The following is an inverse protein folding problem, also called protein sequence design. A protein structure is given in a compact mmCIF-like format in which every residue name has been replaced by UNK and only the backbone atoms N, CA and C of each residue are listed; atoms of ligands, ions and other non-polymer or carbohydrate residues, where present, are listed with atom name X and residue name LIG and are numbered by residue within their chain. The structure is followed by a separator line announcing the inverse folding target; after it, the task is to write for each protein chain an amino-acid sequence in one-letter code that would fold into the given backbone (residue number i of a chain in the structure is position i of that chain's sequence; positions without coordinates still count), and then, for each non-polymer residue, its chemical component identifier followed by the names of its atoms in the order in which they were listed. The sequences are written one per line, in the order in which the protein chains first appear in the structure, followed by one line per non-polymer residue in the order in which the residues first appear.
data_IF_108820163180
#
_entry.id   IF_108820163180
#
_cell.length_a   1.000
_cell.length_b   1.000
_cell.length_c   1.000
_cell.angle_alpha   90.00
_cell.angle_beta   90.00
_cell.angle_gamma   90.00
#
_symmetry.space_group_name_H-M   'P 1'
#
loop_
_entity.id
_entity.type
_entity.pdbx_description
1 polymer ?
#
# COMPACT_ATOMS: atom_id res chain seq x y z
N UNK A 1 7.71 23.00 -3.28
CA UNK A 1 6.55 22.24 -2.81
C UNK A 1 6.90 21.13 -1.74
N UNK A 2 6.65 21.29 -0.27
CA UNK A 2 7.15 20.66 0.54
C UNK A 2 6.27 19.30 0.78
N UNK A 3 5.77 18.76 -0.41
CA UNK A 3 5.17 17.31 -0.38
C UNK A 3 6.39 15.98 0.32
N UNK A 4 6.09 15.21 0.85
CA UNK A 4 7.05 13.99 1.16
C UNK A 4 6.88 13.39 -0.04
N UNK A 5 6.33 12.69 -0.63
CA UNK A 5 6.05 11.90 -1.84
C UNK A 5 6.23 12.57 -2.91
N UNK A 6 6.75 13.97 -3.37
CA UNK A 6 7.93 14.74 -4.31
C UNK A 6 9.30 14.57 -4.11
N UNK A 7 9.73 14.58 -2.28
CA UNK A 7 10.94 14.37 -2.39
C UNK A 7 11.58 12.81 -1.63
N UNK A 8 10.73 12.38 -1.57
CA UNK A 8 11.34 10.44 -0.94
C UNK A 8 10.27 9.46 -1.53
N UNK A 9 10.69 8.15 -1.94
CA UNK A 9 9.56 7.62 -2.44
C UNK A 9 8.48 7.02 -1.31
N UNK A 10 8.50 7.39 0.20
CA UNK A 10 7.44 7.09 0.84
C UNK A 10 7.81 5.47 1.30
N UNK A 11 8.51 4.74 1.17
CA UNK A 11 8.67 3.53 1.63
C UNK A 11 9.89 2.81 0.96
N UNK A 12 9.93 1.17 1.00
CA UNK A 12 10.71 0.37 0.16
C UNK A 12 9.99 0.32 -0.78
N UNK A 13 10.79 0.58 -1.92
CA UNK A 13 10.55 0.25 -3.17
C UNK A 13 10.45 -0.99 -4.12
N UNK A 14 8.97 -1.54 -4.18
CA UNK A 14 9.13 -2.71 -4.87
C UNK A 14 8.67 -2.48 -5.87
N UNK A 15 8.13 -1.77 -6.89
CA UNK A 15 8.00 -1.84 -8.20
C UNK A 15 8.28 0.01 -8.26
N UNK A 16 8.09 0.26 -9.67
CA UNK A 16 8.05 1.88 -10.03
C UNK A 16 8.36 1.79 -11.65
N UNK A 17 7.72 2.93 -12.04
CA UNK A 17 8.16 2.94 -13.40
C UNK A 17 7.43 4.79 -13.81
N UNK A 18 8.18 5.93 -14.87
CA UNK A 18 7.90 6.98 -14.81
C UNK A 18 6.06 7.55 -13.99
N UNK A 19 4.95 6.99 -14.47
CA UNK A 19 4.44 7.56 -13.43
C UNK A 19 3.64 7.17 -12.60
N UNK A 20 4.12 6.31 -11.67
CA UNK A 20 3.61 5.51 -10.59
C UNK A 20 4.57 4.47 -9.81
N UNK A 21 4.78 4.68 -8.57
CA UNK A 21 5.42 4.09 -7.74
C UNK A 21 4.65 2.85 -7.05
N UNK A 22 5.28 1.55 -6.35
CA UNK A 22 4.41 1.16 -5.54
C UNK A 22 5.24 0.57 -4.07
N UNK A 23 5.40 1.32 -3.29
CA UNK A 23 6.36 1.06 -1.61
C UNK A 23 6.02 0.05 -1.16
N UNK A 24 6.43 -0.48 -0.03
CA UNK A 24 6.40 -1.40 1.36
C UNK A 24 6.33 0.27 2.15
N UNK A 25 5.60 0.23 2.64
CA UNK A 25 4.95 1.07 4.05
C UNK A 25 6.15 0.45 5.45
N UNK A 26 7.02 1.50 5.79
CA UNK A 26 7.64 1.45 7.42
C UNK A 26 6.09 1.63 8.52
N UNK A 27 5.24 0.64 8.60
CA UNK A 27 4.17 0.76 9.41
C UNK A 27 4.48 -0.66 10.23
N UNK A 28 5.27 -0.08 11.74
CA UNK A 28 5.53 -1.37 12.48
C UNK A 28 4.26 -2.29 12.76
N UNK A 29 3.41 -1.80 13.11
CA UNK A 29 1.98 -2.99 13.46
C UNK A 29 1.28 -3.30 12.35
N UNK A 30 1.91 -3.21 10.61
CA UNK A 30 1.03 -3.77 9.28
C UNK A 30 2.23 -4.00 8.07
N UNK A 31 3.48 -5.28 8.87
CA UNK A 31 3.67 -5.49 7.98
C UNK A 31 2.92 -6.16 6.42
N UNK A 32 3.58 -5.65 5.44
CA UNK A 32 2.91 -5.88 4.25
C UNK A 32 1.36 -4.53 3.85
N UNK A 33 1.84 -3.39 4.57
CA UNK A 33 0.99 -2.59 4.24
C UNK A 33 2.20 -1.58 2.82
N UNK A 34 1.09 -1.68 1.92
CA UNK A 34 1.76 -1.39 0.82
C UNK A 34 1.36 -0.04 0.52
N UNK A 35 1.75 1.47 -0.36
CA UNK A 35 1.37 2.29 -0.67
C UNK A 35 1.49 2.13 -2.20
N UNK A 36 0.03 2.69 -3.37
CA UNK A 36 0.74 3.24 -4.32
C UNK A 36 0.45 4.55 -4.82
N UNK A 37 1.57 5.26 -5.04
CA UNK A 37 2.08 6.71 -5.08
C UNK A 37 1.99 6.95 -6.81
N UNK A 38 1.42 8.17 -7.14
CA UNK A 38 1.08 8.85 -8.55
C UNK A 38 2.66 9.49 -7.96
N UNK A 39 3.29 9.67 -9.45
CA UNK A 39 4.49 10.39 -8.81
C UNK A 39 4.86 11.64 -9.15
N UNK A 40 3.57 12.37 -9.92
CA UNK A 40 3.34 13.80 -9.87
C UNK A 40 2.38 14.35 -8.70
N UNK A 41 3.02 15.33 -8.29
CA UNK A 41 1.86 15.81 -7.27
C UNK A 41 0.52 16.32 -7.93
N UNK A 42 -0.49 15.67 -7.72
CA UNK A 42 -1.99 15.93 -8.09
C UNK A 42 -2.23 15.27 -6.64
N UNK A 43 -3.37 16.52 -6.55
CA UNK A 43 -4.16 16.52 -5.28
C UNK A 43 -5.29 15.65 -5.15
N UNK A 44 -6.14 15.44 -6.24
CA UNK A 44 -7.59 14.41 -6.36
C UNK A 44 -7.52 13.61 -7.22
N UNK A 45 -8.28 12.80 -6.88
CA UNK A 45 -8.00 11.26 -7.69
C UNK A 45 -8.63 12.04 -9.02
N UNK A 46 -9.77 12.79 -8.90
CA UNK A 46 -10.63 13.13 -10.37
C UNK A 46 -9.97 14.30 -10.98
N UNK A 47 -8.72 14.69 -10.56
CA UNK A 47 -7.56 15.82 -11.08
C UNK A 47 -6.85 14.50 -12.74
N UNK A 48 -6.72 13.63 -11.87
CA UNK A 48 -6.01 12.42 -13.18
C UNK A 48 -6.68 12.20 -14.57
N UNK A 49 -6.12 11.97 -15.66
CA UNK A 49 -6.88 11.99 -16.80
C UNK A 49 -7.49 10.70 -16.72
N UNK A 50 -8.69 10.08 -17.39
CA UNK A 50 -9.02 8.99 -17.30
C UNK A 50 -8.41 7.89 -17.09
N UNK A 51 -7.57 7.46 -18.49
CA UNK A 51 -6.51 6.61 -18.53
C UNK A 51 -5.56 6.64 -17.60
N UNK A 52 -5.16 7.64 -16.55
CA UNK A 52 -4.40 7.84 -14.86
C UNK A 52 -5.11 6.82 -14.30
N UNK A 53 -6.48 7.10 -13.93
CA UNK A 53 -6.79 6.72 -13.05
C UNK A 53 -7.28 5.25 -12.87
N UNK A 54 -7.38 4.80 -14.19
CA UNK A 54 -7.67 3.05 -14.74
C UNK A 54 -6.13 2.98 -14.41
N UNK A 55 -4.47 3.15 -14.76
CA UNK A 55 -3.34 3.03 -14.39
C UNK A 55 -3.69 2.91 -13.07
N UNK A 56 -3.65 3.77 -12.00
CA UNK A 56 -3.73 3.58 -11.17
C UNK A 56 -4.46 2.40 -10.10
N UNK A 57 -5.89 2.30 -10.77
CA UNK A 57 -6.53 1.21 -9.97
C UNK A 57 -6.66 -0.17 -10.77
N UNK A 58 -5.78 -0.26 -11.97
CA UNK A 58 -4.86 -1.74 -12.42
C UNK A 58 -3.95 -1.65 -11.08
N UNK A 59 -3.15 -1.02 -10.88
CA UNK A 59 -1.74 -1.39 -10.22
C UNK A 59 -2.70 -1.41 -8.34
N UNK A 60 -3.47 -1.00 -7.89
CA UNK A 60 -3.89 -0.92 -6.40
C UNK A 60 -4.64 -2.44 -6.96
N UNK A 61 -5.45 -2.71 -7.95
CA UNK A 61 -5.65 -4.19 -7.81
C UNK A 61 -4.33 -5.61 -8.13
N UNK A 62 -3.26 -5.07 -8.67
CA UNK A 62 -2.44 -6.35 -8.23
C UNK A 62 -1.80 -6.16 -7.33
N UNK A 63 -1.39 -5.12 -6.58
CA UNK A 63 -1.44 -4.90 -5.24
C UNK A 63 -1.80 -5.54 -4.21
N UNK A 64 -3.23 -5.49 -4.23
CA UNK A 64 -3.92 -6.00 -3.30
C UNK A 64 -3.95 -7.99 -4.02
N UNK A 65 -4.17 -8.67 -5.24
CA UNK A 65 -4.09 -9.80 -5.74
C UNK A 65 -2.50 -10.12 -4.71
N UNK A 66 -1.37 -9.59 -5.09
CA UNK A 66 0.06 -9.73 -4.51
C UNK A 66 0.23 -10.11 -2.98
N UNK A 67 -0.97 -9.21 -2.28
CA UNK A 67 -0.73 -8.64 -0.67
C UNK A 67 -2.00 -10.12 -0.29
N UNK A 68 -2.86 -10.27 -1.05
CA UNK A 68 -3.72 -11.97 -0.70
C UNK A 68 -3.10 -12.85 -1.00
N UNK A 69 -1.93 -12.77 -1.74
CA UNK A 69 -1.48 -14.38 -2.17
C UNK A 69 -0.55 -14.40 -1.34
N UNK A 70 0.79 -13.70 -0.36
CA UNK A 70 1.32 -13.85 -0.14
C UNK A 70 1.35 -13.85 1.72
N UNK A 71 0.71 -12.90 1.87
CA UNK A 71 -0.37 -12.64 2.96
C UNK A 71 -1.41 -13.27 3.93
N UNK A 72 -2.06 -14.03 2.97
CA UNK A 72 -3.39 -14.59 3.57
C UNK A 72 -4.33 -13.53 4.42
N UNK A 73 -4.37 -12.14 4.61
CA UNK A 73 -4.86 -11.68 5.16
C UNK A 73 -6.45 -12.04 5.55
N UNK A 74 -7.35 -12.01 6.64
CA UNK A 74 -8.98 -11.72 6.50
C UNK A 74 -9.43 -11.10 5.41
N UNK A 75 -8.89 -9.61 5.29
CA UNK A 75 -9.44 -8.42 4.64
C UNK A 75 -8.37 -7.84 3.80
N UNK A 76 -7.98 -7.20 2.92
CA UNK A 76 -7.80 -5.97 2.52
C UNK A 76 -8.35 -4.92 2.67
N UNK A 77 -7.78 -3.22 3.58
CA UNK A 77 -8.12 -2.01 2.99
C UNK A 77 -7.84 -1.61 1.93
N UNK A 78 -8.58 -0.53 1.24
CA UNK A 78 -7.94 0.33 -0.16
C UNK A 78 -8.42 1.70 0.44
N UNK A 79 -8.08 2.71 0.97
CA UNK A 79 -7.96 4.16 0.63
C UNK A 79 -7.21 4.97 0.14
N UNK A 80 -7.73 6.17 -0.14
CA UNK A 80 -7.15 7.11 -0.90
C UNK A 80 -7.95 8.26 0.08
N UNK A 81 -6.71 8.89 0.99
CA UNK A 81 -7.63 9.62 1.96
C UNK A 81 -6.90 11.09 1.26
N UNK A 82 -5.24 11.46 2.13
CA UNK A 82 -4.50 12.76 1.35
C UNK A 82 -5.05 14.17 2.55
N UNK A 83 -5.57 13.86 3.23
CA UNK A 83 -5.75 15.43 4.66
C UNK A 83 -4.90 15.91 5.01
N UNK A 84 -3.40 15.17 5.00
CA UNK A 84 -2.28 15.68 5.59
C UNK A 84 -1.44 15.79 4.55
N UNK A 85 -1.82 14.93 3.72
CA UNK A 85 -0.47 14.73 2.08
C UNK A 85 -1.30 14.82 1.06
N UNK A 86 -1.89 16.19 0.34
CA UNK A 86 -2.51 15.89 -0.72
C UNK A 86 -2.25 15.77 -1.80
N UNK A 87 -1.81 14.54 -2.17
CA UNK A 87 -0.71 13.90 -3.04
C UNK A 87 -1.51 12.42 -3.62
N UNK A 88 -1.98 12.10 -4.67
CA UNK A 88 -2.40 10.90 -4.85
C UNK A 88 -1.78 9.56 -4.29
N UNK A 89 -2.37 8.83 -3.38
CA UNK A 89 -1.56 8.26 -2.80
C UNK A 89 -2.97 6.73 -2.72
N UNK A 90 -2.67 5.77 -2.56
CA UNK A 90 -3.83 4.47 -2.28
C UNK A 90 -2.68 3.67 -1.44
N UNK A 91 -3.75 3.56 -0.18
CA UNK A 91 -3.01 2.38 1.25
C UNK A 91 -3.97 1.31 0.76
N UNK A 92 -2.85 -0.10 0.40
CA UNK A 92 -3.21 -1.50 0.24
C UNK A 92 -2.95 -2.16 1.46
N UNK A 93 -4.01 -2.12 2.30
CA UNK A 93 -3.42 -3.19 3.96
C UNK A 93 -4.25 -4.31 4.04
N UNK A 94 -2.94 -5.33 4.53
CA UNK A 94 -3.33 -6.40 4.81
C UNK A 94 -3.78 -6.54 6.17
N UNK A 95 -5.24 -6.65 6.57
CA UNK A 95 -5.92 -7.23 7.87
C UNK A 95 -5.74 -8.62 8.20
N UNK A 96 -5.97 -8.37 9.51
CA UNK A 96 -5.69 -9.58 10.33
C UNK A 96 -6.56 -9.59 12.08
N UNK A 97 -7.43 -10.42 11.70
CA UNK A 97 -8.61 -10.89 13.15
C UNK A 97 -7.95 -10.30 14.64
N UNK A 98 -6.51 -10.47 14.48
CA UNK A 98 -5.47 -10.47 15.55
C UNK A 98 -4.82 -9.23 14.92
N UNK A 99 -5.12 -8.56 14.42
CA UNK A 99 -3.95 -6.81 14.42
C UNK A 99 -4.37 -6.20 15.05
N UNK A 100 -3.60 -4.92 15.38
CA UNK A 100 -3.58 -3.95 16.63
C UNK A 100 -5.41 -3.11 16.82
N UNK A 101 -5.60 -3.34 15.49
CA UNK A 101 -7.24 -2.58 15.75
C UNK A 101 -8.37 -3.11 14.89
N UNK A 102 -8.49 -4.13 14.17
CA UNK A 102 -9.57 -5.16 13.91
C UNK A 102 -10.69 -5.20 14.83
N UNK A 103 -11.50 -4.92 14.99
CA UNK A 103 -12.58 -4.55 13.02
C UNK A 103 -12.62 -3.35 12.96
N UNK A 104 -11.72 -2.58 13.69
CA UNK A 104 -11.74 -0.92 13.21
C UNK A 104 -11.05 -0.63 12.35
N UNK A 105 -10.89 0.40 11.82
CA UNK A 105 -10.00 1.35 10.51
C UNK A 105 -8.22 0.74 11.55
N UNK A 106 -7.61 1.51 10.66
CA UNK A 106 -6.35 1.35 11.38
C UNK A 106 -5.81 2.43 11.97
N UNK A 107 -6.41 3.69 11.78
CA UNK A 107 -6.63 5.10 12.52
C UNK A 107 -7.26 5.04 13.36
N UNK A 108 -8.09 4.10 13.87
CA UNK A 108 -8.61 4.17 15.15
C UNK A 108 -7.76 3.84 16.32
N UNK A 109 -8.49 3.83 17.67
CA UNK A 109 -7.89 3.51 18.52
C UNK A 109 -7.50 2.30 18.74
N UNK A 110 -6.46 1.89 19.68
CA UNK A 110 -5.77 0.69 19.06
C UNK A 110 -6.72 -0.25 19.87
N UNK A 111 -6.56 -1.50 19.73
CA UNK A 111 -7.82 -2.68 20.15
C UNK A 111 -6.88 -3.50 21.21
N UNK A 112 -5.63 -3.83 20.68
CA UNK A 112 -4.38 -5.14 21.06
C UNK A 112 -3.52 -4.78 21.34
N UNK A 113 -2.46 -4.88 21.85
CA UNK A 113 -1.14 -5.12 21.86
C UNK A 113 -1.20 -6.62 20.90
N UNK A 114 -0.03 -6.72 20.09
CA UNK A 114 0.51 -7.83 19.00
C UNK A 114 2.12 -8.08 19.68
N UNK A 115 1.74 -9.50 19.57
CA UNK A 115 3.29 -9.87 19.73
C UNK A 115 4.39 -9.77 18.76
N UNK A 116 5.29 -9.29 19.49
CA UNK A 116 6.66 -9.10 18.42
C UNK A 116 7.44 -10.13 17.83
N UNK A 117 6.79 -11.45 18.22
CA UNK A 117 7.12 -12.70 17.29
C UNK A 117 6.20 -12.76 16.02
N UNK A 118 5.22 -12.84 16.32
CA UNK A 118 3.92 -12.59 15.26
C UNK A 118 4.06 -11.12 14.71
N UNK A 119 4.43 -10.15 14.64
CA UNK A 119 4.53 -8.79 13.75
C UNK A 119 5.85 -9.42 13.01
N UNK A 120 7.48 -10.10 13.82
CA UNK A 120 8.25 -10.78 13.33
C UNK A 120 8.34 -11.45 12.14
N UNK A 121 7.46 -12.68 12.38
CA UNK A 121 7.16 -13.45 11.31
C UNK A 121 6.15 -12.79 10.41
N UNK A 122 5.15 -12.00 10.12
CA UNK A 122 4.56 -11.14 9.05
C UNK A 122 5.77 -10.86 8.31
N UNK A 123 6.45 -9.87 9.12
CA UNK A 123 7.56 -9.09 8.46
C UNK A 123 8.53 -10.07 7.43
N UNK A 124 9.17 -10.74 7.92
CA UNK A 124 9.54 -12.04 7.37
C UNK A 124 8.72 -12.89 5.91
N UNK A 125 7.68 -12.72 6.27
CA UNK A 125 6.86 -13.37 5.24
C UNK A 125 6.34 -11.82 3.88
N UNK A 126 6.37 -10.46 4.54
CA UNK A 126 6.12 -9.54 3.54
C UNK A 126 7.51 -9.41 2.44
N UNK A 127 8.33 -9.71 2.45
CA UNK A 127 9.92 -9.93 2.17
C UNK A 127 9.72 -10.04 0.67
N UNK A 128 8.51 -11.57 0.86
CA UNK A 128 8.37 -12.15 -0.56
C UNK A 128 7.26 -11.01 -1.59
N UNK A 129 6.93 -9.83 -1.00
CA UNK A 129 5.83 -8.98 -1.87
C UNK A 129 6.66 -8.17 -3.41
N UNK A 130 8.15 -8.14 -2.81
CA UNK A 130 8.92 -7.86 -3.57
C UNK A 130 8.67 -8.33 -5.11
N UNK A 131 8.72 -9.66 -5.16
CA UNK A 131 8.73 -10.49 -6.21
C UNK A 131 7.39 -10.53 -6.89
N UNK A 132 6.53 -10.88 -5.77
CA UNK A 132 4.97 -10.99 -5.97
C UNK A 132 4.34 -9.84 -6.89
N UNK A 133 4.46 -8.40 -6.37
CA UNK A 133 4.36 -7.37 -6.53
C UNK A 133 4.28 -6.60 -8.04
N UNK A 134 5.57 -7.52 -8.17
CA UNK A 134 6.65 -7.01 -9.96
C UNK A 134 5.93 -7.83 -10.50
N UNK A 135 5.32 -9.13 -10.56
CA UNK A 135 5.00 -10.04 -11.26
C UNK A 135 2.95 -9.63 -11.74
N UNK A 136 2.42 -9.43 -10.75
CA UNK A 136 0.85 -9.29 -10.49
C UNK A 136 0.88 -7.89 -11.49
N UNK A 137 1.78 -6.65 -11.26
CA UNK A 137 1.97 -5.17 -11.93
C UNK A 137 2.46 -5.62 -13.27
N UNK A 138 3.51 -6.71 -13.69
CA UNK A 138 3.73 -7.04 -15.03
C UNK A 138 2.81 -7.45 -15.63
N UNK A 139 1.81 -8.56 -15.48
CA UNK A 139 0.83 -8.78 -15.61
C UNK A 139 -0.67 -7.92 -16.04
N UNK A 140 -0.40 -7.10 -15.27
CA UNK A 140 -1.74 -5.66 -14.57
C UNK A 140 -1.70 -4.77 -15.56
N UNK A 141 -0.26 -4.26 -15.90
CA UNK A 141 0.30 -3.39 -16.83
C UNK A 141 0.50 -3.24 -17.87
N UNK A 142 1.30 -3.91 -18.14
CA UNK A 142 1.98 -4.25 -20.05
C UNK A 142 0.92 -4.89 -20.93
#
# INVERSE_FOLDING_TARGET
MDCVFCREDGGDVLWQDDTLRVVLADEHDYPGFCRVIWNKHVAEFSDLAGTDRDRVMRAVYAVERAIRRILQPVKVNLASLGNQVPHVHWHVIPRFSNDAHFPLPIWAPRQRTVSEAMLSSRRAQATLLREAVRQEIEQALG
#
